data_IF_236350915341
#
_entry.id   IF_236350915341
#
_cell.length_a   1.000
_cell.length_b   1.000
_cell.length_c   1.000
_cell.angle_alpha   90.00
_cell.angle_beta   90.00
_cell.angle_gamma   90.00
#
_symmetry.space_group_name_H-M   'P 1'
#
loop_
_entity.id
_entity.type
_entity.pdbx_description
1 polymer ?
#
# COMPACT_ATOMS: atom_id res chain seq x y z
N UNK A 1 3.14 -14.15 14.55
CA UNK A 1 3.19 -12.52 14.46
C UNK A 1 3.64 -12.46 12.97
N UNK A 2 2.11 -11.88 12.46
CA UNK A 2 2.86 -11.49 10.81
C UNK A 2 3.59 -11.01 10.87
N UNK A 3 4.58 -10.64 9.94
CA UNK A 3 5.56 -9.47 9.14
C UNK A 3 5.40 -8.57 8.88
N UNK A 4 5.87 -7.60 8.13
CA UNK A 4 6.57 -6.69 9.11
C UNK A 4 5.46 -5.91 9.75
N UNK A 5 5.12 -4.97 10.60
CA UNK A 5 4.19 -3.64 11.15
C UNK A 5 3.86 -2.62 9.97
N UNK A 6 3.89 -2.47 9.17
CA UNK A 6 4.03 -1.40 8.05
C UNK A 6 2.56 -0.51 8.26
N UNK A 7 2.83 0.89 8.15
CA UNK A 7 1.71 1.50 8.39
C UNK A 7 1.34 2.35 7.06
N UNK A 8 0.14 2.04 6.29
CA UNK A 8 -0.27 2.96 4.78
C UNK A 8 -1.26 3.98 4.89
N UNK A 9 -0.52 5.09 4.11
CA UNK A 9 -1.80 5.96 4.04
C UNK A 9 -2.31 6.31 2.91
N UNK A 10 -3.11 6.20 2.65
CA UNK A 10 -3.67 6.09 0.98
C UNK A 10 -4.81 7.44 0.89
N UNK A 11 -4.60 7.99 0.08
CA UNK A 11 -5.43 9.61 -0.33
C UNK A 11 -6.14 8.83 -1.52
N UNK A 12 -7.10 10.07 -1.42
CA UNK A 12 -7.96 9.79 -2.73
C UNK A 12 -7.89 9.83 -4.10
N UNK A 13 -6.41 10.92 -4.30
CA UNK A 13 -5.92 11.28 -5.56
C UNK A 13 -5.13 10.01 -5.80
N UNK A 14 -4.83 8.67 -4.97
CA UNK A 14 -4.30 7.58 -5.60
C UNK A 14 -2.82 7.13 -5.15
N UNK A 15 -1.95 8.24 -4.43
CA UNK A 15 -1.29 8.59 -3.87
C UNK A 15 -1.22 7.81 -2.33
N UNK A 16 -0.35 6.79 -2.40
CA UNK A 16 0.02 6.09 -1.16
C UNK A 16 1.52 6.31 -0.20
N UNK A 17 1.83 6.36 0.82
CA UNK A 17 2.44 6.63 1.69
C UNK A 17 2.46 5.38 2.50
N UNK A 18 4.16 4.80 2.67
CA UNK A 18 3.93 3.82 3.21
C UNK A 18 5.06 3.84 4.31
N UNK A 19 5.42 3.68 5.53
CA UNK A 19 6.10 3.60 6.46
C UNK A 19 6.47 3.03 7.51
N UNK A 20 7.28 2.49 8.64
CA UNK A 20 7.33 1.25 9.10
C UNK A 20 8.14 0.43 8.87
N UNK A 21 8.90 0.05 7.95
CA UNK A 21 9.83 -0.81 7.11
C UNK A 21 11.27 -0.55 7.30
N UNK A 22 12.25 -1.85 7.23
CA UNK A 22 13.48 -1.27 7.34
C UNK A 22 14.48 -1.51 6.19
N UNK A 23 13.43 -2.05 5.68
CA UNK A 23 14.18 -2.24 3.74
C UNK A 23 13.16 -2.20 2.83
N UNK A 24 13.67 -1.78 1.72
CA UNK A 24 12.70 -1.44 0.23
C UNK A 24 12.43 -2.80 -0.03
N UNK A 25 12.38 -3.92 0.10
CA UNK A 25 11.75 -4.96 -0.43
C UNK A 25 10.57 -5.67 0.49
N UNK A 26 10.53 -5.04 1.63
CA UNK A 26 9.60 -5.13 2.96
C UNK A 26 8.45 -4.07 2.27
N UNK A 27 8.85 -2.63 1.57
CA UNK A 27 8.04 -1.60 1.27
C UNK A 27 7.15 -2.30 -0.24
N UNK A 28 8.29 -2.92 -0.95
CA UNK A 28 7.56 -3.74 -2.35
C UNK A 28 6.51 -5.00 -1.99
N UNK A 29 6.72 -5.35 -1.10
CA UNK A 29 6.08 -6.74 -0.40
C UNK A 29 4.68 -6.02 0.38
N UNK A 30 4.77 -5.00 0.97
CA UNK A 30 3.86 -4.51 1.40
C UNK A 30 2.80 -4.23 0.44
N UNK A 31 3.33 -2.98 -0.77
CA UNK A 31 2.59 -2.18 -1.40
C UNK A 31 1.49 -3.70 -3.00
N UNK A 32 2.21 -5.19 -3.07
CA UNK A 32 2.48 -5.99 -3.70
C UNK A 32 0.93 -6.47 -3.33
N UNK A 33 1.01 -6.50 -1.89
CA UNK A 33 0.12 -7.27 -0.95
C UNK A 33 -1.42 -6.79 -1.24
N UNK A 34 -1.40 -4.85 -1.04
CA UNK A 34 -2.53 -4.22 -1.05
C UNK A 34 -2.84 -3.40 -2.11
N UNK A 35 -2.32 -3.66 -3.15
CA UNK A 35 -2.56 -3.35 -5.00
C UNK A 35 -3.71 -4.06 -5.04
N UNK A 36 -4.51 -5.24 -4.88
CA UNK A 36 -5.74 -5.59 -5.73
C UNK A 36 -6.56 -5.01 -5.03
N UNK A 37 -6.74 -4.81 -3.60
CA UNK A 37 -7.95 -3.89 -2.70
C UNK A 37 -7.73 -2.62 -3.55
N UNK A 38 -6.71 -2.16 -3.74
CA UNK A 38 -6.62 -0.41 -4.45
C UNK A 38 -7.16 -0.32 -6.07
N UNK A 39 -6.94 -1.61 -6.76
CA UNK A 39 -7.27 -1.80 -7.77
C UNK A 39 -9.10 -1.83 -7.59
N UNK A 40 -9.36 -2.79 -6.68
CA UNK A 40 -11.19 -2.78 -6.36
C UNK A 40 -11.36 -1.73 -6.56
N UNK A 41 -10.81 -1.07 -5.63
CA UNK A 41 -11.83 0.73 -5.28
C UNK A 41 -11.45 1.71 -6.25
N UNK A 42 -10.73 1.53 -7.54
CA UNK A 42 -10.42 2.23 -8.54
C UNK A 42 -11.05 3.06 -8.88
N UNK A 43 -11.84 4.18 -8.79
CA UNK A 43 -12.77 5.18 -9.10
C UNK A 43 -12.80 5.53 -10.60
N UNK A 44 -13.37 5.16 -11.85
CA UNK A 44 -13.34 5.88 -12.95
C UNK A 44 -13.56 6.83 -13.16
N UNK A 45 -12.76 7.89 -13.34
CA UNK A 45 -13.01 9.16 -13.63
C UNK A 45 -14.39 9.37 -14.30
N UNK A 46 -15.46 9.78 -13.68
CA UNK A 46 -16.21 10.38 -14.59
C UNK A 46 -16.02 11.90 -15.38
#
# INVERSE_FOLDING_TARGET
MKEPKTILYIFESGKVYLKGTKSKDEIYTAFKNIYPVLTEFRKNKQ
#
